data_IF_384105937630
#
_entry.id   IF_384105937630
#
_cell.length_a   1.000
_cell.length_b   1.000
_cell.length_c   1.000
_cell.angle_alpha   90.00
_cell.angle_beta   90.00
_cell.angle_gamma   90.00
#
_symmetry.space_group_name_H-M   'P 1'
#
loop_
_entity.id
_entity.type
_entity.pdbx_description
1 polymer ?
#
# COMPACT_ATOMS: atom_id res chain seq x y z
N UNK A 1 -2.69 -13.46 -35.05
CA UNK A 1 -1.84 -12.64 -34.47
C UNK A 1 -2.60 -11.15 -34.02
N UNK A 2 -3.12 -10.91 -32.87
CA UNK A 2 -3.44 -9.16 -32.42
C UNK A 2 -3.84 -9.38 -31.20
N UNK A 3 -2.78 -9.52 -30.56
CA UNK A 3 -2.53 -8.94 -29.01
C UNK A 3 -3.50 -8.02 -28.28
N UNK A 4 -4.81 -8.15 -28.14
CA UNK A 4 -5.39 -7.33 -27.38
C UNK A 4 -4.65 -6.51 -26.15
N UNK A 5 -3.81 -6.21 -26.44
CA UNK A 5 -3.34 -5.46 -25.20
C UNK A 5 -4.19 -4.13 -24.76
N UNK A 6 -5.28 -4.55 -23.85
CA UNK A 6 -5.63 -3.82 -22.94
C UNK A 6 -4.34 -2.57 -22.18
N UNK A 7 -4.31 -1.88 -22.45
CA UNK A 7 -3.23 -1.16 -21.24
C UNK A 7 -4.37 -0.56 -20.45
N UNK A 8 -4.52 -0.20 -19.56
CA UNK A 8 -4.84 0.19 -17.89
C UNK A 8 -5.89 0.96 -18.06
N UNK A 9 -7.11 0.59 -17.17
CA UNK A 9 -8.04 1.32 -16.64
C UNK A 9 -7.73 1.78 -15.37
N UNK A 10 -6.53 2.46 -14.96
CA UNK A 10 -6.08 3.05 -13.88
C UNK A 10 -4.89 3.89 -14.21
N UNK A 11 -5.09 5.62 -13.62
CA UNK A 11 -4.18 6.23 -14.34
C UNK A 11 -2.68 6.07 -13.02
N UNK A 12 -1.94 6.54 -13.36
CA UNK A 12 -0.67 6.41 -12.63
C UNK A 12 -0.74 7.51 -11.39
N UNK A 13 -1.30 8.28 -12.10
CA UNK A 13 -1.86 9.65 -10.71
C UNK A 13 -2.63 9.17 -9.59
N UNK A 14 -2.28 9.68 -8.34
CA UNK A 14 -2.59 9.47 -7.20
C UNK A 14 -2.28 8.10 -7.00
N UNK A 15 -0.87 7.60 -7.12
CA UNK A 15 -0.61 6.71 -7.04
C UNK A 15 0.13 6.32 -5.95
N UNK A 16 0.29 6.07 -4.19
CA UNK A 16 1.24 6.19 -3.20
C UNK A 16 2.81 5.73 -3.62
N UNK A 17 3.84 6.10 -3.66
CA UNK A 17 4.87 5.92 -3.85
C UNK A 17 5.99 6.31 -2.83
N UNK A 18 7.07 5.81 -2.64
CA UNK A 18 8.34 6.55 -1.65
C UNK A 18 9.35 6.83 -2.51
N UNK A 19 9.64 8.43 -2.18
CA UNK A 19 11.39 8.65 -2.95
C UNK A 19 12.31 8.97 -2.22
N UNK A 20 13.53 9.10 -2.52
CA UNK A 20 14.63 9.47 -1.80
C UNK A 20 14.81 10.95 -1.44
N UNK A 21 15.07 11.49 -0.14
CA UNK A 21 15.28 13.06 0.19
C UNK A 21 17.03 12.82 -0.64
N UNK A 22 17.36 14.13 -0.13
CA UNK A 22 18.78 14.39 -0.47
C UNK A 22 20.02 13.93 0.55
N UNK A 23 19.41 13.14 1.72
CA UNK A 23 19.94 12.45 3.14
C UNK A 23 19.59 11.09 2.89
N UNK A 24 19.31 10.27 1.40
CA UNK A 24 19.01 9.03 1.20
C UNK A 24 17.98 8.40 1.73
N UNK A 25 16.73 9.20 2.32
CA UNK A 25 16.02 8.88 3.48
C UNK A 25 14.63 8.55 2.45
N UNK A 26 14.02 7.84 2.32
CA UNK A 26 12.70 7.29 1.17
C UNK A 26 11.34 8.28 1.92
N UNK A 27 10.70 9.25 1.32
CA UNK A 27 9.74 9.79 2.05
C UNK A 27 8.44 9.31 1.11
N UNK A 28 7.53 8.42 1.99
CA UNK A 28 6.32 8.67 1.15
C UNK A 28 5.60 9.80 0.51
N UNK A 29 4.82 9.49 -0.68
CA UNK A 29 4.33 11.12 -1.28
C UNK A 29 3.08 10.17 -2.73
N UNK A 30 2.96 10.54 -2.82
CA UNK A 30 1.30 10.90 -4.07
C UNK A 30 1.95 11.46 -5.46
N UNK A 31 2.03 10.80 -6.56
CA UNK A 31 2.31 11.17 -7.85
C UNK A 31 0.99 11.90 -8.16
N UNK A 32 1.41 12.85 -8.69
CA UNK A 32 0.27 14.18 -9.22
C UNK A 32 0.55 14.21 -11.03
N UNK A 33 1.35 14.69 -11.16
CA UNK A 33 1.44 14.45 -12.78
C UNK A 33 2.67 13.57 -13.41
N UNK A 34 2.85 13.66 -14.82
CA UNK A 34 4.19 12.91 -15.01
C UNK A 34 3.77 13.86 -16.42
N UNK A 35 4.91 13.39 -16.99
CA UNK A 35 6.04 13.89 -18.04
C UNK A 35 6.37 13.08 -18.71
N UNK A 36 6.43 12.19 -19.66
CA UNK A 36 6.64 11.35 -20.78
C UNK A 36 7.52 11.64 -22.20
N UNK A 37 8.73 11.83 -22.32
CA UNK A 37 9.43 11.74 -23.20
C UNK A 37 9.93 10.80 -23.88
N UNK A 38 10.05 10.58 -24.82
CA UNK A 38 10.74 9.49 -26.17
C UNK A 38 11.71 8.28 -25.04
N UNK A 39 12.54 8.76 -24.35
CA UNK A 39 12.67 7.38 -23.50
C UNK A 39 12.31 7.59 -21.88
N UNK A 40 11.88 8.87 -21.18
CA UNK A 40 12.13 9.22 -20.29
C UNK A 40 10.84 9.93 -19.61
N UNK A 41 10.55 8.81 -18.68
CA UNK A 41 9.42 9.04 -17.68
C UNK A 41 9.57 9.76 -16.49
N UNK A 42 9.12 11.21 -16.65
CA UNK A 42 9.11 12.34 -15.02
C UNK A 42 8.10 12.10 -14.42
N UNK A 43 8.38 11.96 -13.03
CA UNK A 43 7.10 12.15 -12.31
C UNK A 43 7.09 12.75 -11.21
N UNK A 44 6.12 13.97 -11.00
CA UNK A 44 6.01 14.39 -10.36
C UNK A 44 4.88 13.97 -9.19
N UNK A 45 5.89 14.16 -7.69
CA UNK A 45 5.45 13.44 -6.31
C UNK A 45 5.58 14.66 -5.21
N UNK A 46 4.03 14.80 -4.96
CA UNK A 46 4.17 15.69 -3.93
C UNK A 46 4.21 14.53 -2.25
N UNK A 47 5.29 14.53 -1.75
CA UNK A 47 5.52 14.26 -0.36
C UNK A 47 4.83 14.18 0.64
N UNK A 48 5.01 13.29 1.28
CA UNK A 48 4.21 13.84 3.04
C UNK A 48 4.25 14.87 3.57
N UNK A 49 5.57 15.12 3.26
CA UNK A 49 6.04 16.99 4.36
C UNK A 49 5.40 17.88 3.11
N UNK A 50 4.48 17.55 2.34
CA UNK A 50 3.95 18.43 0.97
C UNK A 50 4.96 19.37 0.42
N UNK A 51 6.81 18.90 0.26
CA UNK A 51 7.25 19.39 -0.92
C UNK A 51 6.74 18.71 -2.39
N UNK A 52 6.85 19.02 -3.49
CA UNK A 52 6.63 18.73 -4.67
C UNK A 52 8.04 18.71 -5.06
N UNK A 53 8.33 17.05 -5.89
CA UNK A 53 9.50 16.86 -6.25
C UNK A 53 9.47 16.18 -7.64
N UNK A 54 10.53 16.00 -8.43
CA UNK A 54 10.72 15.91 -9.88
C UNK A 54 11.34 14.16 -9.99
N UNK A 55 10.71 12.94 -10.07
CA UNK A 55 12.13 11.99 -10.18
C UNK A 55 11.84 11.55 -11.25
N UNK A 56 12.96 10.09 -11.68
CA UNK A 56 12.60 9.31 -12.59
C UNK A 56 11.57 8.39 -12.20
N UNK A 57 11.77 7.00 -13.23
CA UNK A 57 11.32 6.23 -12.92
C UNK A 57 12.01 4.64 -11.99
N UNK A 58 13.62 5.10 -12.16
CA UNK A 58 14.34 4.45 -11.51
C UNK A 58 14.69 4.94 -10.10
N UNK A 59 13.75 6.09 -9.50
CA UNK A 59 14.38 6.54 -8.28
C UNK A 59 13.03 6.13 -7.36
N UNK A 60 11.81 5.94 -8.18
CA UNK A 60 10.58 5.82 -7.41
C UNK A 60 10.61 4.92 -6.63
N UNK A 61 10.08 4.21 -5.59
CA UNK A 61 9.84 2.67 -4.55
C UNK A 61 8.43 2.31 -4.76
N UNK A 62 7.85 1.65 -5.16
CA UNK A 62 6.32 0.66 -4.69
C UNK A 62 5.93 0.64 -6.13
N UNK A 63 4.56 0.08 -6.13
CA UNK A 63 3.43 0.05 -7.14
C UNK A 63 3.68 0.33 -8.31
N UNK A 64 4.36 -0.79 -9.74
CA UNK A 64 4.88 -0.09 -10.80
C UNK A 64 6.55 0.45 -11.01
N UNK A 65 7.22 0.64 -9.85
CA UNK A 65 8.45 1.45 -9.63
C UNK A 65 9.13 0.17 -9.00
N UNK A 66 10.67 0.75 -8.39
CA UNK A 66 11.77 -0.42 -7.86
C UNK A 66 10.68 -1.02 -6.43
N UNK A 67 11.29 -2.07 -6.48
CA UNK A 67 10.88 -2.86 -4.89
C UNK A 67 11.88 -2.21 -3.71
N UNK A 68 11.25 -2.32 -2.57
CA UNK A 68 12.00 -2.63 -1.46
C UNK A 68 13.87 -3.02 -1.59
N UNK A 69 13.32 -3.97 -1.80
CA UNK A 69 14.97 -4.85 -2.08
C UNK A 69 15.53 -4.46 -2.59
N UNK A 70 15.58 -3.19 -3.94
CA UNK A 70 16.23 -2.83 -4.43
C UNK A 70 17.09 -1.26 -3.57
N UNK A 71 16.93 -1.05 -2.41
CA UNK A 71 16.82 -0.01 -1.83
C UNK A 71 18.13 -0.08 -0.49
N UNK A 72 18.89 0.61 0.30
CA UNK A 72 19.55 0.67 0.94
C UNK A 72 18.78 2.28 2.28
N UNK A 73 18.19 1.16 2.98
CA UNK A 73 17.36 2.09 3.82
C UNK A 73 18.81 2.83 5.41
N UNK A 74 18.41 4.09 5.63
CA UNK A 74 19.31 5.15 6.45
C UNK A 74 18.74 4.88 7.52
N UNK A 75 19.33 4.79 8.81
CA UNK A 75 19.36 4.75 9.95
C UNK A 75 18.08 6.13 10.31
N UNK A 76 17.20 6.17 11.14
CA UNK A 76 15.84 7.10 11.28
C UNK A 76 15.04 6.72 10.23
N UNK A 77 14.93 6.15 9.17
CA UNK A 77 14.26 5.64 8.06
C UNK A 77 12.82 5.38 8.96
N UNK A 78 12.25 6.22 8.61
CA UNK A 78 10.49 5.07 9.58
C UNK A 78 10.34 4.13 7.89
N UNK A 79 9.90 3.25 8.37
CA UNK A 79 9.46 1.66 7.68
C UNK A 79 8.17 1.70 8.74
N UNK A 80 7.37 0.34 8.31
CA UNK A 80 6.47 -0.19 8.94
C UNK A 80 6.97 -1.56 8.53
N UNK A 81 6.31 -2.63 9.42
CA UNK A 81 6.20 -4.39 9.66
C UNK A 81 5.04 -4.79 10.38
N UNK A 82 5.10 -6.00 10.23
CA UNK A 82 3.93 -6.75 10.88
C UNK A 82 4.48 -7.20 12.19
N UNK A 83 3.85 -7.00 12.79
CA UNK A 83 4.26 -7.34 14.58
C UNK A 83 2.73 -8.16 15.38
N UNK A 84 2.73 -9.32 15.64
CA UNK A 84 1.55 -9.98 16.28
C UNK A 84 0.44 -10.13 15.18
N UNK A 85 0.32 -9.86 13.51
CA UNK A 85 -0.39 -9.56 12.68
C UNK A 85 -1.41 -8.49 12.60
N UNK A 86 -0.36 -7.17 13.19
CA UNK A 86 -1.02 -5.74 13.06
C UNK A 86 0.25 -5.31 12.74
N UNK A 87 -0.02 -4.16 11.52
CA UNK A 87 1.11 -3.39 11.31
C UNK A 87 1.64 -2.14 12.07
N UNK A 88 2.71 -2.49 12.40
CA UNK A 88 3.07 -1.35 13.35
C UNK A 88 4.26 -0.43 12.48
N UNK A 89 4.29 0.89 12.82
CA UNK A 89 5.07 2.19 12.33
C UNK A 89 6.54 1.50 13.24
N UNK A 90 8.02 1.54 12.75
CA UNK A 90 9.29 1.36 12.94
C UNK A 90 9.82 2.55 12.39
N UNK A 91 10.82 2.51 13.17
CA UNK A 91 12.47 3.45 12.77
C UNK A 91 13.35 2.65 12.17
N UNK A 92 14.44 2.48 11.22
CA UNK A 92 15.22 1.90 11.32
C UNK A 92 16.43 2.03 11.87
N UNK A 93 17.28 1.21 12.91
CA UNK A 93 18.32 1.99 13.44
C UNK A 93 19.82 1.32 13.07
N UNK A 94 19.61 -0.21 12.05
CA UNK A 94 20.71 -0.35 11.06
C UNK A 94 20.05 -1.46 10.74
N UNK A 95 21.03 -1.33 8.83
CA UNK A 95 20.60 -2.09 8.09
C UNK A 95 21.72 -2.49 7.45
N UNK A 96 21.97 -3.96 6.66
CA UNK A 96 22.80 -4.94 6.66
C UNK A 96 22.70 -5.53 5.16
N UNK A 97 23.05 -5.26 4.52
CA UNK A 97 22.92 -5.20 2.80
C UNK A 97 23.51 -6.35 2.40
N UNK A 98 24.59 -7.08 2.90
CA UNK A 98 25.08 -8.50 2.46
C UNK A 98 23.88 -9.04 3.10
N UNK A 99 23.45 -9.00 4.08
CA UNK A 99 22.31 -10.58 4.94
C UNK A 99 20.86 -9.89 4.80
N UNK A 100 20.29 -9.28 3.84
CA UNK A 100 19.65 -8.23 3.78
C UNK A 100 18.54 -8.12 5.25
N UNK A 101 19.43 -8.15 6.54
CA UNK A 101 19.16 -7.74 7.72
C UNK A 101 18.75 -6.13 8.02
N UNK A 102 17.63 -6.19 8.58
CA UNK A 102 17.06 -4.30 9.40
C UNK A 102 16.53 -4.89 10.59
N UNK A 103 17.59 -4.07 11.53
CA UNK A 103 17.46 -3.79 12.67
C UNK A 103 16.24 -2.60 12.85
N UNK A 104 15.14 -2.71 13.48
CA UNK A 104 14.02 -1.55 14.02
C UNK A 104 13.85 -1.44 15.45
N UNK A 105 13.61 -0.33 15.98
CA UNK A 105 12.93 0.44 16.98
C UNK A 105 11.32 0.11 16.64
N UNK A 106 10.32 -0.13 17.61
CA UNK A 106 8.77 0.06 17.20
C UNK A 106 8.55 0.64 18.56
N UNK A 107 8.61 2.49 18.58
CA UNK A 107 8.43 2.93 19.35
C UNK A 107 6.64 3.23 20.16
N UNK A 108 6.06 2.46 19.39
CA UNK A 108 4.52 2.05 19.72
C UNK A 108 4.53 0.66 20.76
N UNK A 109 5.20 0.11 20.42
CA UNK A 109 5.37 -1.12 20.97
C UNK A 109 6.38 -0.97 22.33
N UNK A 110 7.33 -0.19 22.02
CA UNK A 110 8.46 -0.38 23.23
C UNK A 110 9.53 -1.21 22.77
N UNK A 111 9.86 -1.82 21.90
CA UNK A 111 10.45 -3.34 21.29
C UNK A 111 11.23 -2.86 20.27
N UNK A 112 12.21 -3.59 20.18
CA UNK A 112 13.59 -3.47 18.93
C UNK A 112 13.36 -4.70 18.01
N UNK A 113 13.54 -4.90 16.69
CA UNK A 113 13.29 -5.92 16.46
C UNK A 113 14.50 -6.17 15.47
N UNK A 114 14.90 -7.53 15.02
CA UNK A 114 15.63 -7.87 13.83
C UNK A 114 14.45 -8.39 12.46
N UNK A 115 14.64 -8.34 11.18
CA UNK A 115 13.49 -8.48 10.17
C UNK A 115 14.60 -8.36 9.08
N UNK A 116 14.01 -9.29 7.79
CA UNK A 116 14.43 -8.96 6.55
C UNK A 116 13.74 -8.12 6.09
N UNK A 117 14.71 -7.66 5.10
CA UNK A 117 13.88 -6.48 4.13
C UNK A 117 13.23 -6.38 3.41
N UNK A 118 12.82 -7.91 3.22
CA UNK A 118 11.41 -7.97 2.55
C UNK A 118 10.08 -8.08 3.53
N UNK A 119 10.19 -8.15 4.56
CA UNK A 119 9.68 -7.99 5.48
C UNK A 119 9.25 -6.85 6.06
N UNK A 120 10.07 -5.75 5.86
CA UNK A 120 9.98 -4.26 5.56
C UNK A 120 9.26 -3.56 4.98
N UNK A 121 8.37 -2.64 5.02
CA UNK A 121 7.67 -1.96 3.86
C UNK A 121 8.31 -0.09 3.91
N UNK A 122 8.54 -0.01 3.14
CA UNK A 122 8.45 1.96 3.49
C UNK A 122 6.58 2.81 2.96
N UNK A 123 5.73 1.96 2.82
CA UNK A 123 4.72 2.57 2.64
C UNK A 123 3.83 1.63 3.67
N UNK A 124 2.66 2.17 3.85
CA UNK A 124 1.88 1.41 4.86
C UNK A 124 1.02 0.70 4.14
N UNK A 125 0.75 -0.56 4.84
CA UNK A 125 -0.43 -1.36 4.06
C UNK A 125 -1.68 -0.69 3.70
N UNK A 126 -2.26 -0.68 2.85
CA UNK A 126 -4.17 -0.89 2.71
C UNK A 126 -4.33 -2.05 3.13
N UNK A 127 -3.83 -3.38 3.18
CA UNK A 127 -4.57 -4.41 3.33
C UNK A 127 -4.39 -4.96 4.76
N UNK A 128 -3.70 -4.39 5.91
CA UNK A 128 -3.27 -4.92 7.05
C UNK A 128 -4.36 -5.20 8.27
N UNK A 129 -5.66 -4.99 7.80
CA UNK A 129 -6.77 -5.28 8.58
C UNK A 129 -7.04 -6.58 8.92
N UNK A 130 -6.77 -7.04 7.64
CA UNK A 130 -7.20 -8.54 6.98
C UNK A 130 -6.29 -9.83 7.56
N UNK A 131 -5.00 -9.00 7.69
CA UNK A 131 -4.04 -10.59 7.62
C UNK A 131 -4.12 -11.54 8.39
N UNK A 132 -4.96 -11.02 9.93
CA UNK A 132 -5.63 -12.32 11.00
C UNK A 132 -7.14 -13.14 10.40
N UNK A 133 -7.72 -11.88 9.59
CA UNK A 133 -8.80 -12.80 8.82
C UNK A 133 -8.70 -13.85 8.15
N UNK A 134 -7.69 -13.98 7.20
CA UNK A 134 -7.26 -15.05 6.00
C UNK A 134 -7.35 -16.37 6.82
N UNK A 135 -7.00 -16.85 7.75
CA UNK A 135 -7.20 -18.15 8.32
C UNK A 135 -8.56 -18.88 8.66
N UNK A 136 -9.94 -17.42 8.66
CA UNK A 136 -11.05 -18.01 8.90
C UNK A 136 -11.37 -18.26 7.25
N UNK A 137 -11.62 -19.81 7.24
CA UNK A 137 -12.21 -20.76 6.67
C UNK A 137 -13.58 -20.36 6.28
N UNK A 138 -14.08 -18.81 5.46
CA UNK A 138 -15.48 -18.84 5.23
C UNK A 138 -16.40 -20.28 4.51
N UNK A 139 -15.62 -21.13 4.18
CA UNK A 139 -16.31 -22.03 3.18
C UNK A 139 -17.21 -22.97 4.08
N UNK A 140 -16.68 -23.27 5.60
CA UNK A 140 -16.93 -24.04 6.58
C UNK A 140 -18.24 -23.63 7.44
N UNK A 141 -18.51 -21.71 7.06
CA UNK A 141 -20.22 -21.43 7.71
C UNK A 141 -21.01 -21.33 6.94
N UNK A 142 -20.92 -21.79 5.67
CA UNK A 142 -22.07 -22.06 4.31
C UNK A 142 -22.47 -23.25 4.96
N UNK A 143 -22.14 -24.24 5.56
CA UNK A 143 -23.11 -25.36 5.66
C UNK A 143 -24.11 -25.53 7.01
N UNK A 144 -24.14 -24.14 7.44
CA UNK A 144 -25.22 -24.05 9.11
C UNK A 144 -26.22 -23.83 8.49
N UNK A 145 -27.19 -23.00 7.76
CA UNK A 145 -28.70 -22.75 7.27
C UNK A 145 -29.98 -23.28 7.48
N UNK A 146 -30.55 -24.00 8.23
CA UNK A 146 -31.72 -24.41 8.10
C UNK A 146 -32.63 -23.16 7.52
N UNK A 147 -32.84 -23.67 6.59
CA UNK A 147 -34.12 -22.84 5.49
C UNK A 147 -34.79 -21.35 5.85
N UNK A 148 -34.66 -20.09 6.00
CA UNK A 148 -36.02 -19.46 5.77
C UNK A 148 -37.00 -19.49 5.06
N UNK A 149 -37.91 -19.77 6.07
CA UNK A 149 -39.27 -20.01 5.20
C UNK A 149 -39.41 -18.35 4.09
N UNK A 150 -40.26 -18.49 3.34
CA UNK A 150 -40.60 -17.84 2.03
C UNK A 150 -41.42 -16.45 2.53
N UNK A 151 -41.11 -15.13 2.52
CA UNK A 151 -42.07 -14.19 2.79
C UNK A 151 -42.62 -13.67 1.27
N UNK A 152 -43.90 -13.80 1.49
CA UNK A 152 -44.46 -13.57 0.45
C UNK A 152 -44.56 -11.79 -0.09
N UNK A 153 -44.09 -11.67 -1.11
CA UNK A 153 -44.09 -10.46 -2.14
C UNK A 153 -45.18 -9.45 -2.08
N UNK A 154 -45.33 -8.27 -0.71
CA UNK A 154 -46.12 -7.69 -1.00
C UNK A 154 -46.02 -6.52 -2.44
N UNK A 155 -47.50 -6.87 -2.79
CA UNK A 155 -47.61 -5.97 -4.03
C UNK A 155 -48.19 -4.47 -3.48
N UNK A 156 -48.03 -3.74 -3.46
CA UNK A 156 -48.67 -2.33 -3.65
C UNK A 156 -47.67 -1.34 -2.69
N UNK A 157 -46.78 -0.26 -3.56
CA UNK A 157 -45.98 0.85 -2.84
C UNK A 157 -47.52 2.37 -3.70
N UNK A 158 -47.33 2.89 -2.93
CA UNK A 158 -48.37 3.65 -2.48
C UNK A 158 -47.31 5.04 -2.33
N UNK A 159 -47.68 6.19 -3.76
CA UNK A 159 -46.97 6.96 -4.08
C UNK A 159 -47.96 8.39 -3.97
N UNK A 160 -47.47 9.54 -2.87
CA UNK A 160 -48.85 10.42 -2.96
C UNK A 160 -47.98 11.10 -4.03
N UNK A 161 -48.92 11.87 -4.44
CA UNK A 161 -48.70 12.90 -5.36
C UNK A 161 -49.32 14.31 -4.48
N UNK A 162 -48.20 15.30 -4.99
CA UNK A 162 -48.26 16.60 -4.37
C UNK A 162 -49.32 17.44 -4.56
N UNK A 163 -49.95 18.06 -3.75
CA UNK A 163 -50.44 18.81 -4.13
C UNK A 163 -50.18 20.36 -4.55
N UNK A 164 -50.68 21.33 -5.30
CA UNK A 164 -50.40 21.73 -5.89
C UNK A 164 -51.37 23.23 -5.09
#
# INVERSE_FOLDING_TARGET
MSTGKRLAKRSILGTRVCAPKAEGVFVPGVIQATRTDDHRSVYTVCLDDKTVCEYGQADLVGPGFKSVMDVILQRGQRVFVTHNGREVKGVVCDHRPDTDEVELSLPSVGLALKKRLEEVRLIESRKSARLLDLDTDYSRLADGQPEPRRRASSLSIDVPYGQR
#
